data_IF_895039781663
#
_entry.id   IF_895039781663
#
_cell.length_a   1.000
_cell.length_b   1.000
_cell.length_c   1.000
_cell.angle_alpha   90.00
_cell.angle_beta   90.00
_cell.angle_gamma   90.00
#
_symmetry.space_group_name_H-M   'P 1'
#
loop_
_entity.id
_entity.type
_entity.pdbx_description
1 polymer ?
#
# COMPACT_ATOMS: atom_id res chain seq x y z
N UNK A 1 -5.39 47.82 -17.76
CA UNK A 1 -5.39 46.49 -18.43
C UNK A 1 -3.93 45.68 -17.89
N UNK A 2 -4.18 45.44 -16.74
CA UNK A 2 -2.66 44.59 -16.33
C UNK A 2 -3.41 43.69 -14.85
N UNK A 3 -3.97 42.83 -15.11
CA UNK A 3 -4.20 41.79 -14.23
C UNK A 3 -4.76 40.22 -14.66
N UNK A 4 -3.73 39.87 -15.48
CA UNK A 4 -3.95 38.50 -15.96
C UNK A 4 -2.69 37.87 -15.61
N UNK A 5 -1.55 38.35 -15.26
CA UNK A 5 -0.15 37.81 -15.06
C UNK A 5 -0.23 37.00 -13.75
N UNK A 6 -1.22 37.21 -12.90
CA UNK A 6 -1.67 36.30 -11.79
C UNK A 6 -1.23 34.48 -11.36
N UNK A 7 -2.29 34.56 -13.12
CA UNK A 7 -2.65 32.88 -12.60
C UNK A 7 -1.77 32.07 -13.82
N UNK A 8 -0.94 32.77 -14.15
CA UNK A 8 -0.01 31.72 -15.13
C UNK A 8 1.61 31.02 -14.82
N UNK A 9 1.77 31.79 -13.12
CA UNK A 9 3.28 31.26 -12.98
C UNK A 9 2.59 29.73 -12.02
N UNK A 10 1.92 29.65 -11.75
CA UNK A 10 1.37 28.58 -11.08
C UNK A 10 1.26 27.23 -11.69
N UNK A 11 0.65 27.49 -13.04
CA UNK A 11 -0.33 26.96 -13.81
C UNK A 11 1.12 26.10 -14.80
N UNK A 12 1.99 27.13 -15.07
CA UNK A 12 3.20 26.98 -15.47
C UNK A 12 4.34 25.41 -15.03
N UNK A 13 4.28 26.38 -13.52
CA UNK A 13 5.20 24.69 -13.17
C UNK A 13 4.35 23.85 -12.84
N UNK A 14 3.22 23.49 -12.76
CA UNK A 14 2.72 22.23 -12.96
C UNK A 14 2.94 21.85 -13.85
N UNK A 15 2.77 22.62 -15.12
CA UNK A 15 2.63 22.05 -16.53
C UNK A 15 4.43 21.67 -17.09
N UNK A 16 5.25 22.35 -16.51
CA UNK A 16 6.76 21.66 -16.36
C UNK A 16 7.11 20.52 -15.54
N UNK A 17 6.28 20.19 -14.20
CA UNK A 17 6.27 18.81 -13.85
C UNK A 17 5.77 17.99 -14.48
N UNK A 18 4.64 17.99 -14.91
CA UNK A 18 4.02 16.86 -15.74
C UNK A 18 4.64 16.65 -16.79
N UNK A 19 5.36 17.75 -17.50
CA UNK A 19 6.18 17.66 -18.35
C UNK A 19 7.39 16.48 -18.75
N UNK A 20 7.92 16.82 -17.28
CA UNK A 20 9.39 16.10 -16.81
C UNK A 20 8.39 14.80 -16.40
N UNK A 21 7.35 13.94 -16.20
CA UNK A 21 6.98 13.34 -15.59
C UNK A 21 6.36 12.33 -16.75
N UNK A 22 6.65 13.13 -18.09
CA UNK A 22 6.22 12.83 -18.98
C UNK A 22 4.35 12.07 -19.24
N UNK A 23 3.61 13.12 -18.26
CA UNK A 23 1.97 13.14 -17.88
C UNK A 23 1.45 13.81 -18.57
N UNK A 24 1.77 15.11 -19.48
CA UNK A 24 1.21 15.62 -20.68
C UNK A 24 1.01 14.59 -21.75
N UNK A 25 -0.91 15.40 -22.08
CA UNK A 25 -1.04 14.32 -23.41
C UNK A 25 -0.47 15.31 -24.67
N UNK A 26 -0.36 14.50 -25.49
CA UNK A 26 0.94 14.84 -26.62
C UNK A 26 0.01 16.15 -27.03
N UNK A 27 -0.60 16.54 -27.25
CA UNK A 27 -1.03 17.66 -28.01
C UNK A 27 -0.73 18.82 -26.72
N UNK A 28 -0.80 18.54 -25.65
CA UNK A 28 -0.17 20.19 -24.49
C UNK A 28 1.24 19.67 -24.42
N UNK A 29 2.01 18.79 -24.85
CA UNK A 29 3.81 18.51 -24.72
C UNK A 29 4.40 19.01 -25.97
N UNK A 30 3.58 19.17 -26.92
CA UNK A 30 3.46 19.84 -28.31
C UNK A 30 3.71 21.53 -28.16
N UNK A 31 2.93 22.00 -27.49
CA UNK A 31 2.44 23.50 -27.00
C UNK A 31 3.54 23.97 -26.09
N UNK A 32 3.81 22.77 -25.32
CA UNK A 32 5.11 23.09 -24.44
C UNK A 32 6.15 23.83 -24.60
N UNK A 33 6.31 22.63 -25.67
CA UNK A 33 7.98 22.50 -26.45
C UNK A 33 7.79 23.87 -27.14
N UNK A 34 7.08 23.99 -28.14
CA UNK A 34 6.62 25.88 -28.65
C UNK A 34 7.16 27.19 -27.61
N UNK A 35 6.53 26.53 -26.31
CA UNK A 35 6.86 27.46 -25.60
C UNK A 35 8.24 27.58 -25.13
N UNK A 36 8.51 26.02 -24.89
CA UNK A 36 10.02 25.93 -24.26
C UNK A 36 11.30 26.48 -25.36
N UNK A 37 10.76 26.45 -26.79
CA UNK A 37 11.22 27.51 -27.80
C UNK A 37 11.51 29.01 -27.44
N UNK A 38 10.50 29.50 -26.96
CA UNK A 38 10.31 31.06 -26.91
C UNK A 38 10.78 31.83 -25.50
N UNK A 39 10.97 30.72 -24.06
CA UNK A 39 11.04 31.18 -22.80
C UNK A 39 12.19 30.39 -22.22
N UNK A 40 13.77 31.29 -22.19
CA UNK A 40 14.53 30.61 -21.71
C UNK A 40 15.17 30.55 -20.21
N UNK A 41 13.94 31.19 -19.60
CA UNK A 41 13.66 30.42 -18.33
C UNK A 41 13.05 29.12 -17.98
N UNK A 42 12.51 29.11 -18.59
CA UNK A 42 11.55 27.66 -18.39
C UNK A 42 12.43 26.23 -19.01
N UNK A 43 13.52 27.25 -20.09
CA UNK A 43 14.39 25.87 -20.63
C UNK A 43 15.32 25.61 -19.55
N UNK A 44 16.00 26.97 -18.71
CA UNK A 44 16.81 26.84 -17.89
C UNK A 44 15.90 25.55 -16.62
N UNK A 45 14.85 26.06 -16.01
CA UNK A 45 14.44 25.05 -15.18
C UNK A 45 14.54 23.60 -15.46
N UNK A 46 14.25 22.97 -16.72
CA UNK A 46 14.12 21.97 -17.31
C UNK A 46 15.47 21.36 -17.20
N UNK A 47 16.27 21.99 -17.73
CA UNK A 47 17.67 21.65 -17.62
C UNK A 47 18.11 21.26 -16.59
N UNK A 48 18.17 22.36 -15.38
CA UNK A 48 17.95 22.18 -13.97
C UNK A 48 17.58 20.70 -13.34
N UNK A 49 16.56 20.59 -13.65
CA UNK A 49 16.28 19.07 -13.35
C UNK A 49 16.14 18.23 -13.82
N UNK A 50 17.01 18.40 -15.03
CA UNK A 50 17.64 16.95 -16.07
C UNK A 50 18.59 16.58 -15.08
N UNK A 51 19.71 17.96 -14.97
CA UNK A 51 20.76 17.44 -14.10
C UNK A 51 20.76 16.87 -12.83
N UNK A 52 19.60 17.25 -11.94
CA UNK A 52 19.11 16.42 -10.98
C UNK A 52 18.67 15.18 -11.16
N UNK A 53 18.00 14.76 -11.87
CA UNK A 53 17.63 13.04 -12.04
C UNK A 53 19.11 12.56 -12.42
N UNK A 54 19.87 13.02 -13.34
CA UNK A 54 20.98 12.07 -13.82
C UNK A 54 21.84 12.39 -12.57
N UNK A 55 22.03 13.10 -11.55
CA UNK A 55 22.35 12.85 -10.59
C UNK A 55 21.65 12.00 -9.39
N UNK A 56 20.49 11.50 -9.13
CA UNK A 56 20.05 10.52 -8.86
C UNK A 56 20.31 9.32 -9.17
N UNK A 57 20.15 9.35 -10.67
CA UNK A 57 20.17 8.17 -11.37
C UNK A 57 21.83 7.30 -11.49
N UNK A 58 22.30 8.21 -11.28
CA UNK A 58 24.04 8.41 -10.59
C UNK A 58 24.17 7.53 -8.97
N UNK A 59 23.31 8.28 -8.32
CA UNK A 59 23.14 7.04 -6.75
C UNK A 59 22.52 5.99 -7.04
N UNK A 60 23.57 4.55 -7.82
CA UNK A 60 23.18 3.43 -7.35
C UNK A 60 23.08 3.15 -6.13
N UNK A 61 21.58 3.03 -5.40
CA UNK A 61 21.19 2.06 -4.01
C UNK A 61 22.45 0.78 -3.99
N UNK A 62 23.62 0.93 -3.65
CA UNK A 62 24.35 0.10 -3.14
C UNK A 62 23.66 -0.93 -2.21
N UNK A 63 23.14 -2.27 -2.70
CA UNK A 63 22.10 -2.92 -1.39
C UNK A 63 20.64 -3.05 -1.79
N UNK A 64 19.89 -2.44 -3.05
CA UNK A 64 18.47 -2.08 -3.25
C UNK A 64 18.58 -3.84 -4.35
N UNK A 65 18.59 -4.67 -4.48
CA UNK A 65 18.53 -6.17 -5.49
C UNK A 65 17.60 -5.35 -6.82
N UNK A 66 17.99 -4.72 -8.01
CA UNK A 66 16.97 -4.39 -8.80
C UNK A 66 15.78 -5.77 -8.99
N UNK A 67 14.74 -5.53 -8.67
CA UNK A 67 13.73 -6.33 -8.46
C UNK A 67 13.28 -5.73 -9.95
N UNK A 68 13.69 -6.01 -11.27
CA UNK A 68 13.22 -5.26 -12.52
C UNK A 68 11.43 -6.40 -12.57
N UNK A 69 10.54 -6.11 -11.86
CA UNK A 69 9.17 -6.40 -11.85
C UNK A 69 8.94 -5.93 -13.64
N UNK A 70 9.75 -7.07 -14.56
CA UNK A 70 8.54 -7.05 -16.04
C UNK A 70 7.23 -7.22 -15.49
N UNK A 71 6.52 -6.49 -15.62
CA UNK A 71 4.92 -6.90 -15.76
C UNK A 71 4.57 -7.41 -16.99
N UNK A 72 5.32 -8.32 -17.45
CA UNK A 72 4.82 -8.92 -18.56
C UNK A 72 2.98 -9.36 -18.48
N UNK A 73 2.98 -7.87 -19.18
CA UNK A 73 1.49 -7.82 -19.63
C UNK A 73 1.35 -9.06 -20.74
N UNK A 74 0.41 -10.14 -20.28
CA UNK A 74 -0.36 -11.33 -20.95
C UNK A 74 1.19 -12.54 -20.74
N UNK A 75 0.34 -13.50 -20.53
CA UNK A 75 -0.41 -14.38 -21.19
C UNK A 75 -1.84 -14.59 -20.64
N UNK A 76 -2.95 -14.62 -21.34
CA UNK A 76 -4.46 -14.79 -21.04
C UNK A 76 -4.39 -16.31 -20.71
N UNK A 77 -3.68 -16.89 -19.78
CA UNK A 77 -4.16 -18.01 -19.07
C UNK A 77 -5.06 -18.35 -18.76
N UNK A 78 -6.28 -18.71 -20.31
CA UNK A 78 -7.55 -19.70 -19.83
C UNK A 78 -8.09 -19.90 -18.60
N UNK A 79 -8.69 -18.94 -17.82
CA UNK A 79 -9.08 -19.58 -17.05
C UNK A 79 -9.70 -20.51 -16.58
N UNK A 80 -9.94 -21.35 -17.94
CA UNK A 80 -11.03 -22.72 -18.17
C UNK A 80 -9.81 -24.06 -17.95
N UNK A 81 -8.36 -23.59 -18.40
CA UNK A 81 -7.27 -24.16 -17.53
C UNK A 81 -6.88 -24.36 -16.42
N UNK A 82 -7.00 -23.20 -15.81
CA UNK A 82 -6.83 -23.62 -14.17
C UNK A 82 -8.11 -24.41 -13.55
N UNK A 83 -9.33 -24.48 -14.20
CA UNK A 83 -10.03 -24.95 -13.83
C UNK A 83 -10.10 -26.52 -14.51
N UNK A 84 -9.44 -26.59 -14.94
CA UNK A 84 -9.46 -27.97 -15.62
C UNK A 84 -8.09 -28.59 -15.11
N UNK A 85 -7.44 -28.20 -14.36
CA UNK A 85 -6.43 -28.46 -13.17
C UNK A 85 -7.15 -29.12 -11.68
N UNK A 86 -7.82 -28.63 -11.55
CA UNK A 86 -8.51 -28.75 -10.06
C UNK A 86 -9.01 -30.25 -9.79
N UNK A 87 -9.04 -30.87 -8.73
CA UNK A 87 -9.80 -32.31 -8.58
C UNK A 87 -10.94 -32.37 -8.47
N UNK A 88 -11.24 -33.63 -9.37
CA UNK A 88 -12.60 -33.78 -9.37
C UNK A 88 -13.74 -33.35 -8.43
N UNK A 89 -13.23 -33.57 -7.51
CA UNK A 89 -14.19 -33.23 -5.97
C UNK A 89 -14.64 -31.65 -6.03
N UNK A 90 -13.18 -31.01 -6.12
CA UNK A 90 -13.74 -29.44 -6.27
C UNK A 90 -14.49 -28.73 -7.24
N UNK A 91 -14.27 -29.72 -8.14
CA UNK A 91 -15.19 -29.03 -9.63
C UNK A 91 -16.98 -29.19 -9.15
N UNK A 92 -17.04 -30.38 -8.35
CA UNK A 92 -18.01 -30.72 -8.03
C UNK A 92 -18.52 -29.86 -7.06
N UNK A 93 -18.21 -29.23 -6.48
CA UNK A 93 -18.25 -28.05 -4.64
C UNK A 93 -18.27 -26.96 -5.50
N UNK A 94 -17.66 -26.69 -7.05
CA UNK A 94 -17.64 -25.48 -7.10
C UNK A 94 -18.68 -25.13 -8.25
N UNK A 95 -19.30 -26.01 -8.73
CA UNK A 95 -20.51 -26.25 -9.51
C UNK A 95 -21.45 -26.31 -8.91
N UNK A 96 -21.56 -26.90 -7.33
CA UNK A 96 -23.01 -26.76 -6.67
C UNK A 96 -22.92 -25.54 -5.94
N UNK A 97 -21.63 -24.73 -5.32
CA UNK A 97 -21.62 -23.64 -5.06
C UNK A 97 -22.38 -22.06 -5.98
N UNK A 98 -21.71 -22.83 -7.95
CA UNK A 98 -22.24 -21.52 -8.69
C UNK A 98 -23.74 -21.94 -8.74
N UNK A 99 -24.54 -23.31 -8.66
CA UNK A 99 -25.37 -23.00 -8.94
C UNK A 99 -27.05 -23.07 -7.79
N UNK A 100 -26.07 -23.17 -6.25
CA UNK A 100 -26.55 -22.30 -5.48
C UNK A 100 -26.23 -20.78 -5.37
N UNK A 101 -25.49 -19.86 -6.17
CA UNK A 101 -25.19 -18.20 -6.22
C UNK A 101 -26.27 -18.26 -7.07
N UNK A 102 -26.61 -19.10 -8.20
CA UNK A 102 -27.49 -18.81 -9.22
C UNK A 102 -28.79 -18.79 -8.81
N UNK A 103 -29.45 -19.66 -8.01
CA UNK A 103 -30.76 -20.14 -7.27
C UNK A 103 -30.75 -19.15 -6.52
N UNK A 104 -29.88 -18.46 -5.37
CA UNK A 104 -30.13 -16.91 -4.82
C UNK A 104 -30.09 -16.09 -5.79
N UNK A 105 -29.65 -15.67 -6.63
CA UNK A 105 -29.54 -14.52 -7.67
C UNK A 105 -30.83 -14.03 -8.30
N UNK A 106 -31.18 -15.80 -8.42
CA UNK A 106 -32.60 -15.56 -9.39
C UNK A 106 -34.17 -15.57 -8.17
N UNK A 107 -33.48 -16.13 -6.97
CA UNK A 107 -34.71 -16.14 -6.14
C UNK A 107 -35.68 -17.20 -6.47
N UNK A 108 -35.56 -18.34 -6.62
CA UNK A 108 -36.65 -19.00 -7.02
C UNK A 108 -36.68 -19.60 -5.93
N UNK A 109 -38.33 -19.28 -6.17
CA UNK A 109 -39.42 -19.97 -4.82
C UNK A 109 -39.57 -21.32 -5.60
N UNK A 110 -39.70 -22.51 -5.27
CA UNK A 110 -40.07 -23.96 -5.36
C UNK A 110 -41.27 -24.15 -4.39
N UNK A 111 -42.52 -24.25 -5.01
CA UNK A 111 -43.67 -23.97 -3.75
C UNK A 111 -44.22 -25.09 -4.56
N UNK A 112 -44.85 -26.14 -3.76
CA UNK A 112 -45.90 -27.27 -3.48
C UNK A 112 -47.36 -26.54 -3.14
N UNK A 113 -48.20 -26.94 -3.56
CA UNK A 113 -49.24 -27.00 -3.49
C UNK A 113 -50.24 -27.62 -3.61
N UNK A 114 -50.81 -28.30 -2.50
CA UNK A 114 -51.71 -29.51 -3.09
C UNK A 114 -53.12 -29.73 -4.05
N UNK A 115 -53.85 -28.23 -4.24
CA UNK A 115 -54.63 -28.45 -5.49
C UNK A 115 -53.72 -28.00 -6.45
N UNK A 116 -52.91 -27.55 -6.71
CA UNK A 116 -52.32 -26.78 -8.39
C UNK A 116 -50.98 -27.52 -9.04
N UNK A 117 -50.00 -28.35 -8.01
CA UNK A 117 -49.10 -29.13 -8.07
C UNK A 117 -47.91 -28.48 -8.17
N UNK A 118 -46.87 -28.48 -8.33
CA UNK A 118 -45.28 -27.97 -8.25
C UNK A 118 -45.13 -26.49 -9.19
N UNK A 119 -45.18 -25.60 -8.64
CA UNK A 119 -45.25 -24.25 -9.06
C UNK A 119 -43.86 -23.69 -9.00
N UNK A 120 -42.79 -23.44 -9.75
CA UNK A 120 -41.72 -22.83 -10.17
C UNK A 120 -42.03 -21.29 -10.58
N UNK A 121 -41.88 -20.30 -9.97
CA UNK A 121 -41.46 -18.85 -10.15
C UNK A 121 -39.85 -19.10 -9.78
N UNK A 122 -39.48 -18.14 -11.13
CA UNK A 122 -38.50 -17.28 -11.17
C UNK A 122 -38.56 -16.05 -11.06
N UNK A 123 -38.57 -14.81 -10.43
CA UNK A 123 -38.87 -13.34 -10.33
C UNK A 123 -37.59 -12.85 -10.44
N UNK A 124 -37.00 -12.18 -11.10
CA UNK A 124 -35.77 -11.50 -10.78
C UNK A 124 -36.14 -9.60 -9.87
N UNK A 125 -37.44 -9.67 -10.14
CA UNK A 125 -38.04 -8.49 -9.28
C UNK A 125 -38.67 -8.77 -7.72
N UNK A 126 -37.68 -8.45 -6.94
CA UNK A 126 -38.24 -8.70 -5.65
C UNK A 126 -39.72 -8.50 -5.07
N UNK A 127 -40.56 -9.08 -5.22
CA UNK A 127 -41.54 -8.91 -4.70
C UNK A 127 -41.55 -8.45 -2.89
N UNK A 128 -41.45 -7.98 -2.43
CA UNK A 128 -41.91 -6.84 -1.14
C UNK A 128 -43.29 -7.95 -1.05
N UNK A 129 -43.20 -8.92 -0.05
CA UNK A 129 -44.59 -9.51 0.97
C UNK A 129 -45.46 -8.55 0.80
N UNK A 130 -46.75 -8.26 0.41
CA UNK A 130 -47.78 -7.52 0.94
C UNK A 130 -47.69 -7.42 2.54
N UNK A 131 -47.28 -6.25 3.24
CA UNK A 131 -47.22 -6.08 4.36
C UNK A 131 -48.65 -5.45 4.87
N UNK A 132 -49.06 -5.72 5.84
CA UNK A 132 -50.18 -5.21 6.20
C UNK A 132 -50.29 -3.56 6.33
N UNK A 133 -51.25 -2.99 6.03
CA UNK A 133 -51.54 -1.20 5.73
C UNK A 133 -51.05 -0.60 7.56
N UNK A 134 -49.65 -0.69 7.15
CA UNK A 134 -49.47 0.36 8.15
C UNK A 134 -50.14 1.56 7.84
N UNK A 135 -50.60 2.28 9.21
CA UNK A 135 -50.98 3.64 9.30
C UNK A 135 -50.39 4.65 8.72
N UNK A 136 -50.55 5.20 7.83
CA UNK A 136 -49.89 6.11 7.48
C UNK A 136 -49.54 7.68 8.13
N UNK A 137 -48.90 7.05 9.40
CA UNK A 137 -48.31 8.05 9.88
C UNK A 137 -47.60 9.41 9.16
N UNK A 138 -48.15 10.51 8.64
CA UNK A 138 -47.63 11.62 7.78
C UNK A 138 -46.38 12.14 8.41
N UNK A 139 -45.13 11.69 8.39
CA UNK A 139 -44.12 12.40 8.37
C UNK A 139 -43.78 13.45 8.10
N UNK A 140 -43.36 14.73 8.39
CA UNK A 140 -43.72 15.87 7.82
C UNK A 140 -42.19 15.74 7.13
N UNK A 141 -42.20 16.40 6.02
CA UNK A 141 -40.72 16.83 5.22
C UNK A 141 -39.26 17.13 6.09
N UNK A 142 -40.13 18.09 7.40
CA UNK A 142 -38.88 18.35 8.41
C UNK A 142 -38.27 17.82 9.35
N UNK A 143 -39.19 16.79 9.66
CA UNK A 143 -38.94 15.69 10.84
C UNK A 143 -38.79 14.53 9.83
N UNK A 144 -38.67 14.29 8.61
CA UNK A 144 -37.56 12.99 8.43
C UNK A 144 -36.51 13.74 7.79
N UNK A 145 -35.93 15.25 7.72
CA UNK A 145 -34.85 15.53 7.50
C UNK A 145 -33.80 15.77 9.31
N UNK A 146 -34.68 16.20 9.81
CA UNK A 146 -34.28 15.68 11.51
C UNK A 146 -33.62 14.92 11.86
N UNK A 147 -34.32 13.62 11.21
CA UNK A 147 -34.23 12.13 11.65
C UNK A 147 -32.58 11.83 10.68
N UNK A 148 -32.71 11.97 9.64
CA UNK A 148 -31.66 11.77 8.30
C UNK A 148 -30.13 12.97 9.15
N UNK A 149 -30.89 14.07 9.28
CA UNK A 149 -29.34 15.00 10.13
C UNK A 149 -28.86 14.40 11.35
N UNK A 150 -29.50 13.52 12.35
CA UNK A 150 -29.12 13.33 13.29
C UNK A 150 -28.44 11.66 13.12
N UNK A 151 -29.16 10.67 12.45
CA UNK A 151 -28.49 9.69 11.85
C UNK A 151 -27.15 9.90 11.10
N UNK A 152 -27.02 10.58 10.41
CA UNK A 152 -25.59 10.93 9.53
C UNK A 152 -24.62 11.66 10.86
N UNK A 153 -24.87 12.76 11.48
CA UNK A 153 -24.24 12.77 12.54
C UNK A 153 -23.84 12.13 13.52
N UNK A 154 -24.84 10.99 13.50
CA UNK A 154 -24.27 10.24 14.72
C UNK A 154 -23.21 9.06 13.88
N UNK A 155 -23.42 8.74 12.64
CA UNK A 155 -22.85 8.10 12.01
C UNK A 155 -21.30 8.17 11.90
N UNK A 156 -20.78 10.07 11.90
CA UNK A 156 -19.56 10.53 11.66
C UNK A 156 -19.05 10.40 12.52
N UNK A 157 -19.39 10.24 13.79
CA UNK A 157 -19.17 10.31 14.99
C UNK A 157 -18.61 9.45 15.43
N UNK A 158 -19.21 7.79 15.26
CA UNK A 158 -18.81 6.29 15.70
C UNK A 158 -17.81 6.15 14.13
N UNK A 159 -17.86 6.79 12.83
CA UNK A 159 -16.51 6.91 11.79
C UNK A 159 -15.37 7.28 12.51
N UNK A 160 -15.26 8.48 13.31
CA UNK A 160 -14.32 9.40 13.74
C UNK A 160 -13.81 8.07 15.03
N UNK A 161 -14.47 7.87 15.69
CA UNK A 161 -14.37 7.16 17.50
C UNK A 161 -13.07 6.06 16.55
N UNK A 162 -14.18 5.50 15.33
CA UNK A 162 -12.92 3.97 15.18
C UNK A 162 -12.08 3.93 14.33
N UNK A 163 -11.74 5.47 13.90
CA UNK A 163 -10.41 5.73 13.18
C UNK A 163 -9.35 6.32 13.84
N UNK A 164 -10.04 7.13 15.20
CA UNK A 164 -9.39 7.11 16.45
C UNK A 164 -8.65 6.10 16.93
N UNK A 165 -9.43 4.92 17.46
CA UNK A 165 -9.31 4.09 18.02
C UNK A 165 -7.92 2.85 17.07
N UNK A 166 -8.32 3.24 15.85
CA UNK A 166 -7.35 2.39 15.28
C UNK A 166 -5.84 2.89 15.14
N UNK A 167 -6.10 4.39 14.96
CA UNK A 167 -4.44 5.03 14.81
C UNK A 167 -3.86 4.68 16.04
N UNK A 168 -4.41 4.97 17.32
CA UNK A 168 -4.01 4.93 18.92
C UNK A 168 -3.70 3.26 18.41
N UNK A 169 -4.13 1.84 18.24
CA UNK A 169 -3.77 0.91 17.79
C UNK A 169 -2.23 0.70 16.97
N UNK A 170 -2.17 1.56 15.88
CA UNK A 170 -1.19 0.94 15.01
C UNK A 170 0.07 2.31 15.82
N UNK A 171 -0.11 3.66 16.61
CA UNK A 171 0.73 3.84 17.46
C UNK A 171 1.49 3.09 18.74
N UNK A 172 0.94 2.12 19.06
CA UNK A 172 1.01 1.39 20.14
C UNK A 172 2.09 -0.01 19.46
N UNK A 173 1.43 -0.31 18.46
CA UNK A 173 2.37 -1.45 17.42
C UNK A 173 3.72 -1.06 17.00
N UNK A 174 3.79 0.63 16.32
CA UNK A 174 5.18 1.14 16.21
C UNK A 174 6.32 1.05 17.20
N UNK A 175 5.31 1.72 19.01
CA UNK A 175 6.00 2.11 20.05
C UNK A 175 6.55 0.53 20.06
N UNK A 176 5.68 -0.47 20.50
CA UNK A 176 6.30 -1.71 20.50
C UNK A 176 7.61 -2.67 19.76
N UNK A 177 7.82 -2.21 18.74
CA UNK A 177 8.18 -2.72 17.65
C UNK A 177 9.56 -1.88 17.36
N UNK A 178 9.43 -0.76 17.95
CA UNK A 178 10.74 -0.13 17.95
C UNK A 178 11.28 0.01 18.95
N UNK A 179 10.14 -0.06 20.60
CA UNK A 179 11.08 -0.48 21.86
C UNK A 179 12.44 -2.00 21.57
N UNK A 180 11.39 -3.44 20.93
CA UNK A 180 11.96 -4.40 20.50
C UNK A 180 13.35 -4.22 19.83
N UNK A 181 13.68 -3.07 18.56
CA UNK A 181 14.58 -2.95 18.08
C UNK A 181 15.25 -2.37 18.60
N UNK A 182 15.28 -1.09 19.25
CA UNK A 182 16.45 -0.43 20.32
C UNK A 182 16.75 -1.99 21.51
N UNK A 183 16.36 -2.59 22.19
CA UNK A 183 16.72 -3.38 22.64
C UNK A 183 17.38 -4.30 22.45
N UNK A 184 17.17 -4.45 21.03
CA UNK A 184 17.81 -5.61 20.27
C UNK A 184 19.22 -5.05 19.75
N UNK A 185 19.39 -3.84 19.38
CA UNK A 185 20.58 -2.99 19.39
C UNK A 185 21.16 -2.77 20.16
N UNK A 186 20.70 -2.12 21.34
CA UNK A 186 21.47 -2.04 22.71
C UNK A 186 22.38 -3.44 23.40
N UNK A 187 21.56 -4.52 22.58
CA UNK A 187 22.06 -5.64 23.18
C UNK A 187 23.52 -6.26 22.92
N UNK A 188 23.00 -6.22 21.14
CA UNK A 188 24.60 -6.44 20.25
C UNK A 188 25.25 -5.19 20.62
N UNK A 189 25.51 -3.77 20.62
CA UNK A 189 26.78 -2.95 20.67
C UNK A 189 27.44 -3.30 22.18
N UNK A 190 26.35 -3.80 22.83
CA UNK A 190 26.58 -4.08 24.38
C UNK A 190 27.57 -5.34 24.50
N UNK A 191 27.39 -6.61 23.18
CA UNK A 191 28.08 -7.86 23.08
C UNK A 191 29.22 -7.26 22.20
N UNK A 192 29.24 -6.20 21.32
CA UNK A 192 30.20 -6.06 20.32
C UNK A 192 31.64 -5.42 21.40
N UNK A 193 30.86 -4.41 22.25
CA UNK A 193 31.93 -3.72 22.97
C UNK A 193 32.91 -4.88 24.09
N UNK A 194 32.17 -5.95 24.42
CA UNK A 194 32.63 -6.69 26.05
C UNK A 194 33.34 -7.64 24.85
N UNK A 195 33.30 -8.51 23.43
CA UNK A 195 34.11 -8.74 22.71
C UNK A 195 35.64 -7.79 22.15
N UNK A 196 35.42 -6.54 22.20
CA UNK A 196 36.41 -5.70 21.87
C UNK A 196 37.41 -5.69 22.99
N UNK A 197 36.84 -5.27 24.16
CA UNK A 197 37.37 -5.34 25.13
C UNK A 197 38.10 -6.54 25.73
N UNK A 198 37.40 -7.91 24.94
CA UNK A 198 38.74 -9.33 24.90
C UNK A 198 39.13 -9.43 24.40
N UNK A 199 39.36 -9.07 22.83
CA UNK A 199 40.20 -8.81 22.20
C UNK A 199 41.31 -8.14 22.34
N UNK A 200 41.19 -6.69 22.87
CA UNK A 200 42.23 -6.12 23.23
C UNK A 200 42.98 -6.50 24.52
N UNK A 201 42.14 -7.28 25.92
CA UNK A 201 42.69 -7.66 26.60
C UNK A 201 43.46 -8.95 26.19
N UNK A 202 43.44 -9.99 25.31
CA UNK A 202 44.48 -10.95 24.90
C UNK A 202 45.58 -10.43 24.36
N UNK A 203 44.97 -9.02 23.13
CA UNK A 203 46.29 -8.61 22.41
C UNK A 203 47.12 -8.29 23.25
N UNK A 204 47.56 -7.10 24.87
CA UNK A 204 48.12 -7.22 25.43
C UNK A 204 48.76 -7.96 25.82
N UNK A 205 47.63 -9.29 26.77
CA UNK A 205 48.55 -10.12 27.30
C UNK A 205 49.71 -11.07 26.19
N UNK A 206 49.51 -11.03 25.10
CA UNK A 206 50.48 -11.38 24.33
C UNK A 206 51.35 -11.20 24.08
N UNK A 207 51.02 -9.51 23.75
CA UNK A 207 52.25 -8.50 23.93
C UNK A 207 53.24 -8.32 25.27
N UNK A 208 52.83 -9.35 26.24
CA UNK A 208 53.89 -9.12 27.30
C UNK A 208 54.32 -10.41 27.82
N UNK A 209 53.94 -11.55 27.16
CA UNK A 209 54.78 -12.99 27.13
C UNK A 209 55.86 -12.57 25.77
N UNK A 210 54.94 -12.43 24.53
CA UNK A 210 56.58 -11.93 23.58
C UNK A 210 57.90 -11.03 24.18
N UNK A 211 57.24 -9.82 25.40
CA UNK A 211 58.47 -9.22 25.28
C UNK A 211 59.05 -9.59 26.89
N UNK A 212 58.41 -10.86 27.61
CA UNK A 212 59.14 -11.59 28.59
C UNK A 212 60.04 -12.56 27.88
N UNK A 213 59.64 -13.17 26.82
CA UNK A 213 60.44 -14.05 26.09
C UNK A 213 61.47 -13.54 25.65
N UNK A 214 61.59 -12.41 25.10
CA UNK A 214 62.96 -11.41 24.58
C UNK A 214 63.71 -10.99 25.72
N UNK A 215 63.55 -10.60 26.64
CA UNK A 215 64.06 -10.58 27.90
C UNK A 215 64.67 -11.26 28.50
N UNK A 216 63.75 -12.19 28.65
CA UNK A 216 64.25 -13.70 29.53
C UNK A 216 65.35 -14.69 28.41
N UNK A 217 64.96 -14.69 27.38
CA UNK A 217 66.13 -15.50 26.00
C UNK A 217 67.93 -15.57 26.52
N UNK A 218 67.95 -14.35 27.12
CA UNK A 218 69.35 -14.20 27.14
C UNK A 218 70.25 -14.81 27.80
N UNK A 219 69.88 -15.25 28.66
CA UNK A 219 70.64 -16.05 30.22
C UNK A 219 70.66 -17.12 30.24
N UNK A 220 70.94 -18.02 28.81
CA UNK A 220 71.14 -19.25 28.97
C UNK A 220 72.17 -20.07 27.68
N UNK A 221 72.94 -19.25 26.81
CA UNK A 221 74.22 -19.71 25.98
C UNK A 221 75.33 -18.97 26.91
N UNK A 222 75.90 -19.27 27.44
CA UNK A 222 77.21 -19.60 28.39
C UNK A 222 78.11 -20.33 28.66
N UNK A 223 78.03 -22.01 28.71
CA UNK A 223 79.04 -23.03 29.22
C UNK A 223 79.63 -23.77 28.43
#
# INVERSE_FOLDING_TARGET
>A
MNRELGHNINDRREKLMDYLCQELRPDEAQAFELHLEGCPACQRDVADFRQVKEALATWELEGVPHISLSIDAQPKRSWFELFRALPLWMRLVSAAAAAMLLLALFNVQVGYNAKDGFQFRASLIPQSKPAPPSPTIGFTEDEVKAVVAAAVQQANQKHSQKLAAQLDQLAKELRWENQQKLTKLARTLRQEQENRIFELTDQAQNSYTTLTDLLGGGARNGY
#
